data_IF_267943001022
#
_entry.id   IF_267943001022
#
_cell.length_a   1.000
_cell.length_b   1.000
_cell.length_c   1.000
_cell.angle_alpha   90.00
_cell.angle_beta   90.00
_cell.angle_gamma   90.00
#
_symmetry.space_group_name_H-M   'P 1'
#
loop_
_entity.id
_entity.type
_entity.pdbx_description
1 polymer ?
#
# COMPACT_ATOMS: atom_id res chain seq x y z
N UNK A 1 33.65 -45.40 -63.53
CA UNK A 1 35.20 -44.36 -63.88
C UNK A 1 35.10 -43.17 -62.87
N UNK A 2 35.74 -43.45 -62.47
CA UNK A 2 36.65 -41.49 -61.66
C UNK A 2 35.66 -40.57 -61.50
N UNK A 3 35.67 -39.83 -60.43
CA UNK A 3 36.39 -38.30 -60.16
C UNK A 3 35.26 -37.07 -60.72
N UNK A 4 35.00 -36.11 -59.92
CA UNK A 4 35.43 -35.60 -58.63
C UNK A 4 34.46 -34.27 -57.81
N UNK A 5 34.31 -34.35 -57.09
CA UNK A 5 33.92 -33.40 -56.05
C UNK A 5 33.25 -31.96 -56.04
N UNK A 6 32.87 -30.98 -55.91
CA UNK A 6 33.16 -30.30 -54.73
C UNK A 6 31.99 -30.13 -53.57
N UNK A 7 33.00 -30.06 -52.32
CA UNK A 7 32.39 -29.84 -50.85
C UNK A 7 31.57 -28.01 -51.25
N UNK A 8 30.22 -27.99 -50.65
CA UNK A 8 30.15 -26.53 -50.39
C UNK A 8 30.07 -26.15 -49.11
N UNK A 9 31.11 -25.20 -48.56
CA UNK A 9 31.02 -24.93 -47.43
C UNK A 9 30.09 -23.72 -47.28
N UNK A 10 29.19 -24.18 -46.40
CA UNK A 10 28.05 -23.07 -45.66
C UNK A 10 28.64 -22.48 -45.09
N UNK A 11 28.67 -20.68 -45.32
CA UNK A 11 28.96 -20.03 -44.55
C UNK A 11 27.80 -19.59 -44.31
N UNK A 12 27.71 -20.10 -42.59
CA UNK A 12 26.62 -19.54 -41.45
C UNK A 12 27.15 -18.03 -41.02
N UNK A 13 26.29 -16.78 -41.62
CA UNK A 13 26.75 -15.68 -40.99
C UNK A 13 25.77 -15.31 -40.17
N UNK A 14 26.37 -15.46 -38.61
CA UNK A 14 25.25 -15.05 -37.94
C UNK A 14 25.54 -13.76 -37.66
N UNK A 15 24.41 -13.22 -37.90
CA UNK A 15 23.76 -11.90 -37.94
C UNK A 15 23.53 -11.63 -36.35
N UNK A 16 24.32 -10.97 -35.17
CA UNK A 16 24.18 -10.31 -34.46
C UNK A 16 23.18 -9.01 -34.63
N UNK A 17 21.59 -9.42 -34.18
CA UNK A 17 20.82 -8.19 -34.34
C UNK A 17 21.18 -7.63 -32.12
N UNK A 18 21.87 -6.44 -32.57
CA UNK A 18 21.81 -5.51 -31.54
C UNK A 18 20.94 -5.59 -31.15
N UNK A 19 19.94 -5.65 -30.42
CA UNK A 19 18.51 -4.92 -29.32
C UNK A 19 19.18 -3.83 -29.01
N UNK A 20 18.76 -2.34 -29.55
CA UNK A 20 18.44 -1.28 -28.88
C UNK A 20 18.15 -1.22 -28.30
N UNK A 21 18.30 -1.73 -26.61
CA UNK A 21 17.61 -1.58 -25.38
C UNK A 21 17.91 0.21 -25.56
N UNK A 22 16.15 0.70 -25.49
CA UNK A 22 16.19 2.24 -25.47
C UNK A 22 16.70 2.38 -23.73
N UNK A 23 17.47 3.38 -23.67
CA UNK A 23 18.21 3.94 -22.35
C UNK A 23 16.88 4.70 -21.89
N UNK A 24 16.04 4.00 -21.03
CA UNK A 24 14.88 4.31 -20.25
C UNK A 24 15.09 5.68 -19.89
N UNK A 25 14.16 6.78 -19.19
CA UNK A 25 15.04 8.02 -18.78
C UNK A 25 15.73 7.55 -17.46
N UNK A 26 16.11 8.38 -16.61
CA UNK A 26 16.33 7.83 -15.23
C UNK A 26 14.74 8.50 -14.90
N UNK A 27 15.21 7.72 -13.90
CA UNK A 27 13.46 7.84 -12.51
C UNK A 27 13.70 9.10 -12.05
N UNK A 28 13.02 10.36 -11.62
CA UNK A 28 12.45 11.04 -11.84
C UNK A 28 13.02 11.56 -10.17
N UNK A 29 13.97 12.49 -9.98
CA UNK A 29 14.58 13.38 -8.74
C UNK A 29 13.89 12.94 -7.46
N UNK A 30 14.11 13.17 -6.06
CA UNK A 30 13.07 13.57 -5.37
C UNK A 30 13.03 14.98 -5.37
N UNK A 31 13.51 15.66 -5.88
CA UNK A 31 13.48 17.73 -6.23
C UNK A 31 12.28 17.60 -7.32
N UNK A 32 12.41 16.84 -7.98
CA UNK A 32 11.65 16.85 -9.27
C UNK A 32 10.10 16.90 -8.76
N UNK A 33 9.88 15.58 -8.13
CA UNK A 33 8.65 14.88 -7.94
C UNK A 33 8.26 15.89 -6.60
N UNK A 34 8.88 15.97 -5.46
CA UNK A 34 8.41 17.52 -4.31
C UNK A 34 8.13 18.64 -4.90
N UNK A 35 8.49 19.46 -6.06
CA UNK A 35 7.93 19.84 -6.84
C UNK A 35 6.73 20.03 -7.87
N UNK A 36 6.70 18.90 -8.20
CA UNK A 36 5.72 18.19 -9.00
C UNK A 36 4.08 18.08 -7.64
N UNK A 37 4.67 17.17 -6.69
CA UNK A 37 3.38 17.60 -5.58
C UNK A 37 3.33 18.51 -5.12
N UNK A 38 4.36 19.60 -4.93
CA UNK A 38 3.50 20.92 -4.58
C UNK A 38 3.08 22.15 -5.29
N UNK A 39 3.12 21.53 -6.70
CA UNK A 39 1.96 22.05 -7.87
C UNK A 39 0.65 21.34 -7.69
N UNK A 40 0.53 20.30 -7.85
CA UNK A 40 -0.75 19.27 -7.72
C UNK A 40 -0.73 18.22 -6.36
N UNK A 41 -0.75 18.72 -5.37
CA UNK A 41 -0.63 18.54 -4.02
C UNK A 41 -2.05 17.67 -3.48
N UNK A 42 -3.31 17.66 -4.58
CA UNK A 42 -4.23 16.48 -4.00
C UNK A 42 -3.84 15.31 -4.86
N UNK A 43 -2.72 15.02 -5.92
CA UNK A 43 -2.69 14.14 -7.22
C UNK A 43 -2.15 12.85 -5.76
N UNK A 44 -2.64 11.87 -5.36
CA UNK A 44 -2.36 10.51 -4.84
C UNK A 44 -1.16 9.84 -5.54
N UNK A 45 -1.22 9.53 -6.69
CA UNK A 45 -0.68 8.83 -7.38
C UNK A 45 0.63 9.78 -7.25
N UNK A 46 0.78 11.00 -7.47
CA UNK A 46 2.25 11.61 -7.53
C UNK A 46 2.91 11.72 -6.60
N UNK A 47 2.07 11.52 -5.15
CA UNK A 47 2.18 11.42 -3.81
C UNK A 47 3.42 10.60 -3.30
N UNK A 48 2.47 9.00 -3.92
CA UNK A 48 3.08 8.11 -3.67
C UNK A 48 4.45 7.80 -4.46
N UNK A 49 3.94 7.97 -5.71
CA UNK A 49 5.61 7.86 -6.86
C UNK A 49 6.63 8.57 -5.87
N UNK A 50 6.69 9.75 -5.28
CA UNK A 50 7.49 10.79 -4.57
C UNK A 50 7.57 9.90 -3.09
N UNK A 51 6.81 9.25 -2.63
CA UNK A 51 6.79 8.74 -0.91
C UNK A 51 8.09 7.60 -1.69
N UNK A 52 7.19 6.40 -2.27
CA UNK A 52 8.58 5.48 -3.31
C UNK A 52 9.74 5.47 -3.03
N UNK A 53 10.14 6.75 -4.17
CA UNK A 53 11.62 7.71 -4.31
C UNK A 53 12.50 7.73 -2.47
N UNK A 54 11.00 8.32 -2.00
CA UNK A 54 11.90 8.62 -0.31
C UNK A 54 12.31 7.51 0.14
N UNK A 55 11.52 6.60 0.33
CA UNK A 55 11.54 4.75 0.85
C UNK A 55 12.93 4.78 -0.08
N UNK A 56 13.09 4.49 -1.22
CA UNK A 56 14.19 4.25 -1.82
C UNK A 56 15.44 4.51 -1.12
N UNK A 57 15.72 5.86 -0.95
CA UNK A 57 16.56 6.86 -0.43
C UNK A 57 16.81 6.47 0.95
N UNK A 58 15.90 6.47 1.98
CA UNK A 58 15.77 7.10 3.32
C UNK A 58 15.28 7.89 4.10
N UNK A 59 15.18 8.75 3.11
CA UNK A 59 14.88 10.59 3.53
C UNK A 59 13.15 10.65 3.72
N UNK A 60 13.31 9.53 4.95
CA UNK A 60 11.53 9.57 5.29
C UNK A 60 11.39 11.09 5.90
N UNK A 61 12.42 11.55 6.90
CA UNK A 61 11.88 12.94 7.28
C UNK A 61 11.74 13.99 7.06
N UNK A 62 12.11 13.82 5.47
CA UNK A 62 11.86 15.20 4.64
C UNK A 62 10.85 15.06 3.76
N UNK A 63 10.34 13.73 3.93
CA UNK A 63 9.01 13.47 3.19
C UNK A 63 7.89 14.03 4.60
N UNK A 64 7.84 13.44 5.21
CA UNK A 64 7.24 13.92 6.65
C UNK A 64 7.21 15.30 6.65
N UNK A 65 8.08 15.98 6.51
CA UNK A 65 8.05 17.72 6.83
C UNK A 65 7.95 18.30 5.88
N UNK A 66 8.01 18.00 4.47
CA UNK A 66 7.26 18.25 3.35
C UNK A 66 6.01 18.40 3.00
N UNK A 67 5.37 16.96 3.57
CA UNK A 67 4.07 17.25 3.32
C UNK A 67 3.19 17.11 4.65
N UNK A 68 3.72 17.72 5.90
CA UNK A 68 3.06 18.29 6.83
C UNK A 68 3.02 19.90 6.53
N UNK A 69 4.06 20.74 6.02
CA UNK A 69 3.84 21.84 5.45
C UNK A 69 2.67 22.08 4.12
N UNK A 70 2.53 21.11 3.56
CA UNK A 70 1.95 21.20 2.26
C UNK A 70 0.50 21.21 3.34
N UNK A 71 0.16 20.62 4.33
CA UNK A 71 -1.11 19.85 4.77
C UNK A 71 -1.48 21.44 5.87
N UNK A 72 -0.67 22.08 6.54
CA UNK A 72 -0.70 23.19 6.80
C UNK A 72 -1.04 24.34 6.14
N UNK A 73 -1.35 24.84 4.83
CA UNK A 73 -1.41 25.80 3.46
C UNK A 73 -3.06 25.77 3.49
N UNK A 74 -3.46 26.85 4.02
CA UNK A 74 -4.74 27.85 3.57
C UNK A 74 -5.31 26.75 2.46
N UNK A 75 -6.34 25.84 2.71
CA UNK A 75 -7.05 25.19 1.54
C UNK A 75 -6.71 23.67 0.94
N UNK A 76 -5.41 23.99 1.91
CA UNK A 76 -5.20 22.00 1.44
C UNK A 76 -5.95 21.48 1.39
N UNK A 77 -6.11 20.35 0.80
CA UNK A 77 -7.35 19.16 0.49
C UNK A 77 -6.76 17.69 1.64
N UNK A 78 -7.76 16.97 1.47
CA UNK A 78 -7.76 15.56 2.05
C UNK A 78 -6.78 14.80 1.65
N UNK A 79 -6.34 15.14 0.62
CA UNK A 79 -5.43 13.87 -0.69
C UNK A 79 -3.99 14.72 0.19
N UNK A 80 -3.65 15.51 0.53
CA UNK A 80 -2.43 15.97 1.21
C UNK A 80 -2.21 15.18 2.48
N UNK A 81 -3.51 15.25 3.08
CA UNK A 81 -3.69 14.55 4.67
C UNK A 81 -3.10 13.29 4.79
N UNK A 82 -4.03 12.61 4.02
CA UNK A 82 -3.86 11.15 3.43
C UNK A 82 -2.24 10.85 3.04
N UNK A 83 -2.02 11.71 2.20
CA UNK A 83 0.04 11.63 2.06
C UNK A 83 0.71 11.47 3.38
N UNK A 84 0.62 12.80 3.71
CA UNK A 84 1.40 12.72 5.17
C UNK A 84 0.86 11.57 6.22
N UNK A 85 -0.15 11.05 6.31
CA UNK A 85 -0.02 9.99 6.96
C UNK A 85 0.14 8.28 6.46
N UNK A 86 0.30 8.44 5.11
CA UNK A 86 1.14 7.43 4.44
C UNK A 86 2.88 7.77 4.36
N UNK A 87 3.27 8.81 4.62
CA UNK A 87 4.45 9.10 4.93
C UNK A 87 4.84 9.04 6.64
N UNK A 88 4.00 8.77 7.39
CA UNK A 88 4.37 8.86 8.86
C UNK A 88 4.34 7.30 8.89
N UNK A 89 3.36 6.57 7.87
CA UNK A 89 3.22 4.79 7.89
C UNK A 89 4.78 4.65 7.35
N UNK A 90 5.42 4.90 6.23
CA UNK A 90 6.30 4.60 5.71
C UNK A 90 7.68 4.56 6.61
N UNK A 91 7.78 5.38 7.43
CA UNK A 91 9.07 5.65 8.36
C UNK A 91 8.71 4.28 9.51
N UNK A 92 7.85 3.88 9.79
CA UNK A 92 7.49 3.42 10.70
C UNK A 92 8.78 1.79 10.82
N UNK A 93 8.73 0.94 9.54
CA UNK A 93 9.91 -0.20 10.23
C UNK A 93 11.01 0.49 10.42
N UNK A 94 11.57 1.26 10.14
CA UNK A 94 12.98 2.02 10.70
C UNK A 94 13.05 2.46 11.76
N UNK A 95 11.95 2.94 12.51
CA UNK A 95 11.75 3.59 13.68
C UNK A 95 12.09 2.74 15.03
N UNK A 96 12.21 3.51 16.35
CA UNK A 96 12.08 2.38 17.72
C UNK A 96 10.87 2.74 17.94
N UNK A 97 10.70 2.08 18.82
CA UNK A 97 9.60 1.23 19.34
C UNK A 97 8.48 2.74 20.54
N UNK A 98 9.35 3.84 20.80
CA UNK A 98 9.13 5.34 21.00
C UNK A 98 8.95 6.12 19.52
N UNK A 99 9.04 6.14 18.46
CA UNK A 99 9.07 6.45 17.16
C UNK A 99 7.72 6.12 16.67
N UNK A 100 7.70 5.31 16.96
CA UNK A 100 6.07 4.11 15.92
C UNK A 100 4.95 4.39 16.45
N UNK A 101 5.08 4.90 17.68
CA UNK A 101 3.97 5.34 18.43
C UNK A 101 3.55 6.43 18.14
N UNK A 102 4.53 7.99 17.79
CA UNK A 102 4.42 8.80 17.71
C UNK A 102 3.80 8.71 16.32
N UNK A 103 4.59 8.37 15.29
CA UNK A 103 4.44 8.08 13.99
C UNK A 103 2.90 7.72 13.67
N UNK A 104 2.32 6.54 14.88
CA UNK A 104 0.80 6.01 14.54
C UNK A 104 0.13 7.35 15.02
N UNK A 105 -0.01 8.11 15.81
CA UNK A 105 -0.43 8.93 16.05
C UNK A 105 -0.77 10.05 15.41
N UNK A 106 0.32 10.88 14.69
CA UNK A 106 -0.03 11.76 13.65
C UNK A 106 -0.69 10.98 12.83
N UNK A 107 -0.24 10.37 11.81
CA UNK A 107 -0.74 9.48 10.95
C UNK A 107 -2.42 9.49 11.18
N UNK A 108 -2.90 9.22 12.36
CA UNK A 108 -4.43 8.94 13.29
C UNK A 108 -4.87 10.19 12.74
N UNK A 109 -3.86 11.56 13.39
CA UNK A 109 -4.73 13.18 13.30
C UNK A 109 -4.38 13.43 12.09
N UNK A 110 -3.76 13.32 10.92
CA UNK A 110 -3.68 13.55 9.28
C UNK A 110 -4.63 12.70 8.72
N UNK A 111 -5.57 11.55 9.30
CA UNK A 111 -6.50 10.58 8.57
C UNK A 111 -7.98 11.47 9.08
N UNK A 112 -8.01 11.83 10.63
CA UNK A 112 -8.94 12.50 11.09
C UNK A 112 -9.04 13.68 10.63
N UNK A 113 -8.22 14.40 10.32
CA UNK A 113 -8.64 16.08 9.45
C UNK A 113 -9.22 15.48 8.20
N UNK A 114 -8.47 14.67 7.27
CA UNK A 114 -8.83 14.52 5.80
C UNK A 114 -10.17 13.65 5.97
N UNK A 115 -10.74 13.14 6.73
CA UNK A 115 -12.36 12.28 6.99
C UNK A 115 -13.24 13.63 7.29
N UNK A 116 -12.85 14.39 8.22
CA UNK A 116 -13.31 15.53 8.85
C UNK A 116 -13.72 16.41 7.51
N UNK A 117 -13.03 16.90 6.70
CA UNK A 117 -12.71 17.18 5.49
C UNK A 117 -13.53 16.96 4.21
N UNK A 118 -13.04 15.45 4.19
CA UNK A 118 -13.82 14.73 2.85
C UNK A 118 -13.96 13.54 3.54
N UNK A 119 -14.92 12.73 3.73
CA UNK A 119 -15.22 10.96 4.02
C UNK A 119 -14.65 10.52 2.54
N UNK A 120 -13.51 9.41 2.39
CA UNK A 120 -13.49 8.37 1.88
C UNK A 120 -13.19 7.17 2.01
N UNK A 121 -12.92 6.24 1.33
CA UNK A 121 -13.26 4.80 1.47
C UNK A 121 -11.72 4.68 1.87
N UNK A 122 -10.87 5.01 1.09
CA UNK A 122 -9.45 5.24 1.18
C UNK A 122 -8.32 5.77 2.86
N UNK A 123 -9.21 6.58 3.07
CA UNK A 123 -9.25 7.18 4.23
C UNK A 123 -8.99 6.54 5.65
N UNK A 124 -10.46 5.77 5.55
CA UNK A 124 -11.04 5.14 6.65
C UNK A 124 -10.30 4.08 6.34
N UNK A 125 -10.14 2.85 5.17
CA UNK A 125 -9.49 1.95 4.89
C UNK A 125 -7.90 2.38 5.99
N UNK A 126 -7.19 2.84 5.53
CA UNK A 126 -5.66 3.18 5.89
C UNK A 126 -6.02 3.86 7.60
N UNK A 127 -6.85 4.54 8.48
CA UNK A 127 -6.91 4.52 9.51
C UNK A 127 -7.26 3.55 10.37
N UNK A 128 -8.12 2.73 9.63
CA UNK A 128 -8.48 1.52 10.09
C UNK A 128 -7.19 0.28 10.13
N UNK A 129 -6.55 0.01 9.43
CA UNK A 129 -5.22 -0.52 9.35
C UNK A 129 -4.06 -0.10 10.51
N UNK A 130 -4.04 1.20 10.54
CA UNK A 130 -3.00 1.79 11.82
C UNK A 130 -3.86 1.41 12.93
N UNK A 131 -5.17 1.33 12.90
CA UNK A 131 -5.57 1.10 14.27
C UNK A 131 -5.25 -0.45 14.67
N UNK A 132 -5.43 -1.49 13.55
CA UNK A 132 -5.27 -2.80 13.77
C UNK A 132 -3.52 -2.61 13.96
N UNK A 133 -2.55 -2.30 13.54
CA UNK A 133 -0.89 -2.10 13.83
C UNK A 133 -0.87 -1.87 14.94
N UNK A 134 -0.96 -1.05 15.54
CA UNK A 134 -0.91 -0.27 16.88
C UNK A 134 -1.91 -0.52 18.13
N UNK A 135 -2.11 -1.75 17.75
CA UNK A 135 -2.86 -2.86 18.99
C UNK A 135 -1.82 -2.86 19.79
N UNK A 136 -1.19 -1.92 20.89
CA UNK A 136 -0.65 -2.15 21.83
C UNK A 136 -2.03 -2.47 23.23
N UNK A 137 -0.95 -3.30 23.83
CA UNK A 137 -2.23 -4.15 25.24
C UNK A 137 -2.83 -2.70 25.81
N UNK A 138 -2.46 -1.59 25.78
CA UNK A 138 -2.89 -0.60 27.01
C UNK A 138 -4.18 -0.20 26.23
N UNK A 139 -3.99 0.46 24.88
CA UNK A 139 -5.34 1.34 23.69
C UNK A 139 -6.07 0.05 22.99
N UNK A 140 -5.96 -0.78 23.13
CA UNK A 140 -7.47 -1.68 22.74
C UNK A 140 -7.96 -1.01 21.22
N UNK A 141 -7.16 -0.63 20.12
CA UNK A 141 -7.24 -0.15 19.17
C UNK A 141 -8.12 -1.22 17.90
N UNK A 142 -8.36 -2.19 18.32
CA UNK A 142 -8.68 -3.30 17.22
C UNK A 142 -10.52 -2.75 16.70
N UNK A 143 -11.31 -2.59 17.96
CA UNK A 143 -12.50 -2.34 17.47
C UNK A 143 -12.92 -1.04 16.71
N UNK A 144 -12.13 -0.39 16.81
CA UNK A 144 -11.86 1.23 16.32
C UNK A 144 -11.84 1.20 14.92
N UNK A 145 -10.87 0.39 14.54
CA UNK A 145 -9.67 -0.22 13.24
C UNK A 145 -11.21 -1.04 12.61
N UNK A 146 -11.84 -2.01 12.92
CA UNK A 146 -12.81 -2.58 12.64
C UNK A 146 -14.47 -1.88 12.35
N UNK A 147 -14.25 -0.84 12.83
CA UNK A 147 -15.27 0.34 12.85
C UNK A 147 -15.18 1.13 11.11
N UNK A 148 -13.72 1.75 11.24
CA UNK A 148 -13.11 2.33 10.16
C UNK A 148 -13.25 1.30 9.03
N UNK A 149 -13.00 0.23 9.08
CA UNK A 149 -13.02 -0.52 7.50
C UNK A 149 -14.33 -1.21 7.26
N UNK A 150 -15.06 -1.26 8.40
CA UNK A 150 -16.81 -1.61 7.94
C UNK A 150 -17.46 -0.43 7.44
N UNK A 151 -17.08 1.12 7.33
CA UNK A 151 -17.21 2.58 7.42
C UNK A 151 -16.67 2.15 5.80
N UNK A 152 -15.43 2.13 5.71
CA UNK A 152 -14.89 2.19 4.52
C UNK A 152 -15.63 0.93 3.27
N UNK A 153 -15.80 -0.12 3.68
CA UNK A 153 -17.02 -0.98 2.62
C UNK A 153 -18.32 0.39 2.56
N UNK A 154 -18.78 0.71 3.60
CA UNK A 154 -20.12 1.33 3.44
C UNK A 154 -20.18 2.32 2.92
N UNK A 155 -18.90 3.04 2.33
CA UNK A 155 -18.85 4.15 1.70
C UNK A 155 -18.49 3.86 0.15
N UNK A 156 -18.22 2.44 -0.05
CA UNK A 156 -17.47 1.83 -1.53
C UNK A 156 -18.64 1.60 -2.36
N UNK A 157 -18.33 2.47 -3.69
CA UNK A 157 -19.15 2.65 -4.46
C UNK A 157 -18.42 1.56 -6.05
N UNK A 158 -19.30 1.78 -6.99
CA UNK A 158 -18.75 1.24 -8.55
C UNK A 158 -17.32 2.15 -9.15
N UNK A 159 -17.13 3.22 -8.73
CA UNK A 159 -16.01 4.17 -8.96
C UNK A 159 -14.60 3.80 -8.11
N UNK A 160 -15.06 2.64 -6.73
CA UNK A 160 -14.18 2.58 -5.90
C UNK A 160 -13.27 1.74 -6.22
N UNK A 161 -12.20 1.67 -6.54
CA UNK A 161 -10.84 0.72 -7.07
C UNK A 161 -11.28 -0.97 -6.50
N UNK A 162 -11.56 -1.79 -6.85
CA UNK A 162 -11.87 -3.17 -6.67
C UNK A 162 -10.63 -3.89 -5.73
N UNK A 163 -9.60 -3.35 -5.79
CA UNK A 163 -8.18 -3.95 -5.02
C UNK A 163 -8.45 -3.23 -3.84
N UNK A 164 -8.62 -2.07 -3.78
CA UNK A 164 -9.05 -1.34 -1.96
C UNK A 164 -10.07 -2.02 -1.49
N UNK A 165 -11.09 -2.76 -2.15
CA UNK A 165 -12.47 -3.48 -1.18
C UNK A 165 -11.63 -4.38 -0.62
N UNK A 166 -11.28 -5.34 -1.79
CA UNK A 166 -10.19 -6.66 -1.41
C UNK A 166 -9.53 -6.28 0.03
N UNK A 167 -8.70 -5.58 -0.41
CA UNK A 167 -7.63 -5.36 0.93
C UNK A 167 -8.44 -4.92 1.89
N UNK A 168 -9.92 -4.22 1.98
CA UNK A 168 -10.30 -3.80 2.92
C UNK A 168 -11.17 -4.89 3.81
N UNK A 169 -11.84 -6.04 2.87
CA UNK A 169 -12.23 -7.68 3.57
C UNK A 169 -10.90 -8.35 4.18
N UNK A 170 -10.07 -8.52 3.43
CA UNK A 170 -8.93 -9.48 4.23
C UNK A 170 -8.54 -8.37 5.55
N UNK A 171 -8.29 -7.17 5.37
CA UNK A 171 -8.08 -6.64 7.40
C UNK A 171 -8.91 -6.70 7.87
N UNK A 172 -10.57 -6.37 7.32
CA UNK A 172 -11.63 -6.60 8.44
C UNK A 172 -11.28 -7.99 8.54
N UNK A 173 -11.12 -8.87 8.45
CA UNK A 173 -10.98 -10.74 9.12
C UNK A 173 -9.65 -10.66 9.67
N UNK A 174 -8.86 -10.09 9.26
CA UNK A 174 -7.85 -9.96 9.84
C UNK A 174 -7.68 -9.36 10.98
N UNK A 175 -8.33 -8.45 11.41
CA UNK A 175 -9.21 -7.35 12.76
C UNK A 175 -9.66 -8.61 13.47
N UNK A 176 -10.95 -8.90 13.34
CA UNK A 176 -11.40 -10.17 13.49
C UNK A 176 -11.53 -11.03 14.07
N UNK A 177 -10.00 -11.82 13.70
CA UNK A 177 -8.81 -12.63 14.11
C UNK A 177 -8.38 -12.72 15.39
N UNK A 178 -7.94 -11.34 15.47
CA UNK A 178 -7.08 -10.73 16.58
C UNK A 178 -7.83 -10.66 17.39
N UNK A 179 -8.82 -10.64 17.59
CA UNK A 179 -10.32 -10.33 18.70
C UNK A 179 -10.46 -12.09 19.07
N UNK A 180 -10.02 -13.04 18.57
CA UNK A 180 -10.01 -15.11 18.74
C UNK A 180 -12.05 -14.86 18.07
N UNK A 181 -12.42 -13.80 17.54
CA UNK A 181 -13.99 -13.67 16.93
C UNK A 181 -13.66 -14.17 15.65
N UNK A 182 -12.79 -15.57 15.27
CA UNK A 182 -12.46 -16.58 13.85
C UNK A 182 -14.08 -16.71 13.15
N UNK A 183 -15.12 -16.85 13.56
CA UNK A 183 -16.19 -17.35 12.69
C UNK A 183 -16.29 -15.71 11.90
N UNK A 184 -16.42 -14.94 12.68
CA UNK A 184 -16.87 -14.10 11.79
C UNK A 184 -15.51 -13.35 11.01
N UNK A 185 -14.53 -13.29 11.64
CA UNK A 185 -13.41 -13.43 10.18
C UNK A 185 -13.08 -14.14 9.24
N UNK A 186 -13.88 -15.33 9.34
CA UNK A 186 -14.46 -16.49 8.15
C UNK A 186 -15.46 -15.74 7.01
N UNK A 187 -16.14 -15.50 8.09
CA UNK A 187 -17.71 -14.45 7.26
C UNK A 187 -17.28 -13.16 6.22
N UNK A 188 -16.10 -12.32 7.09
CA UNK A 188 -15.30 -11.14 6.74
C UNK A 188 -14.39 -11.57 5.27
N UNK A 189 -13.85 -12.48 5.48
CA UNK A 189 -12.91 -13.39 4.17
C UNK A 189 -14.13 -13.69 3.22
N UNK A 190 -15.00 -14.58 3.57
CA UNK A 190 -15.56 -15.44 2.19
C UNK A 190 -17.19 -14.14 1.58
N UNK A 191 -17.35 -13.46 2.30
CA UNK A 191 -17.86 -12.20 1.58
C UNK A 191 -17.01 -11.57 0.89
N UNK A 192 -15.46 -11.22 1.11
CA UNK A 192 -14.78 -10.47 -0.03
C UNK A 192 -14.34 -11.74 -1.23
N UNK A 193 -14.18 -13.01 -0.87
CA UNK A 193 -14.15 -13.71 -1.61
C UNK A 193 -15.07 -14.13 -2.85
N UNK A 194 -16.39 -13.89 -2.38
CA UNK A 194 -17.54 -13.87 -2.96
C UNK A 194 -17.20 -12.71 -4.38
N UNK A 195 -16.95 -11.65 -4.07
CA UNK A 195 -17.07 -10.81 -4.83
C UNK A 195 -15.28 -10.67 -5.78
N UNK A 196 -14.51 -11.19 -5.06
CA UNK A 196 -12.92 -11.20 -5.56
C UNK A 196 -12.27 -12.49 -5.69
N UNK A 197 -12.91 -13.57 -6.12
CA UNK A 197 -12.50 -14.77 -6.10
C UNK A 197 -11.48 -15.33 -6.51
N UNK A 198 -10.48 -14.39 -7.15
CA UNK A 198 -8.93 -14.79 -7.51
C UNK A 198 -8.25 -14.09 -6.42
N UNK A 199 -8.85 -13.32 -5.51
CA UNK A 199 -8.08 -12.21 -5.00
C UNK A 199 -6.59 -13.21 -3.97
N UNK A 200 -6.21 -13.05 -3.76
CA UNK A 200 -5.15 -14.34 -3.64
C UNK A 200 -4.75 -14.21 -2.01
N UNK A 201 -4.91 -12.90 -1.19
CA UNK A 201 -4.77 -12.74 -0.02
C UNK A 201 -6.23 -13.46 0.66
N UNK A 202 -7.48 -13.63 -0.14
CA UNK A 202 -8.81 -13.82 0.42
C UNK A 202 -8.24 -15.59 0.21
N UNK A 203 -8.12 -16.00 -0.70
CA UNK A 203 -7.86 -17.45 -0.68
C UNK A 203 -7.11 -18.20 0.04
N UNK A 204 -6.05 -17.54 0.59
CA UNK A 204 -4.70 -17.88 1.40
C UNK A 204 -5.58 -17.77 3.00
N UNK A 205 -6.67 -17.09 3.22
CA UNK A 205 -6.71 -17.00 4.22
C UNK A 205 -8.43 -18.00 4.38
N UNK A 206 -8.66 -18.26 3.53
CA UNK A 206 -9.93 -19.19 3.30
C UNK A 206 -9.42 -21.16 3.40
N UNK A 207 -8.34 -21.05 2.90
CA UNK A 207 -7.49 -22.23 2.40
C UNK A 207 -6.81 -22.44 3.16
N UNK A 208 -6.33 -21.91 4.52
CA UNK A 208 -5.54 -22.19 5.22
C UNK A 208 -5.50 -22.73 6.53
N UNK A 209 -5.11 -23.41 6.96
CA UNK A 209 -5.15 -24.10 8.91
C UNK A 209 -5.09 -22.86 9.29
N UNK A 210 -5.53 -23.15 10.39
CA UNK A 210 -5.55 -22.46 11.27
C UNK A 210 -3.92 -21.67 12.25
N UNK A 211 -2.83 -22.64 12.18
CA UNK A 211 -1.73 -22.03 12.23
C UNK A 211 -0.71 -21.30 10.73
N UNK A 212 -1.55 -21.68 10.01
CA UNK A 212 -0.67 -20.81 8.96
C UNK A 212 -1.80 -19.72 8.37
N UNK A 213 -2.95 -19.62 8.83
CA UNK A 213 -3.99 -17.70 9.15
C UNK A 213 -3.08 -17.53 10.08
N UNK A 214 -2.93 -17.88 11.49
CA UNK A 214 -2.28 -16.72 12.64
C UNK A 214 -1.02 -16.37 12.17
N UNK A 215 -0.49 -17.22 11.21
CA UNK A 215 1.12 -16.88 10.41
C UNK A 215 0.93 -15.56 10.25
N UNK A 216 0.01 -15.87 9.18
CA UNK A 216 -0.30 -14.73 7.77
C UNK A 216 -1.32 -13.57 8.71
N UNK A 217 -1.85 -13.54 9.25
CA UNK A 217 -2.17 -12.26 9.95
C UNK A 217 -1.17 -11.77 10.63
N UNK A 218 -0.24 -12.29 11.45
CA UNK A 218 0.49 -11.65 12.13
C UNK A 218 1.77 -10.99 11.35
N UNK A 219 1.77 -11.27 9.71
CA UNK A 219 3.45 -11.14 9.40
C UNK A 219 1.91 -9.88 8.77
N UNK A 220 0.98 -9.54 8.04
CA UNK A 220 0.10 -8.46 7.53
C UNK A 220 -0.18 -7.65 8.89
N UNK A 221 -0.05 -7.65 9.59
CA UNK A 221 -0.16 -6.71 11.17
C UNK A 221 1.12 -6.51 11.89
N UNK A 222 2.49 -6.94 11.44
CA UNK A 222 3.16 -6.80 12.11
C UNK A 222 3.96 -5.27 11.75
N UNK A 223 4.27 -4.66 13.27
CA UNK A 223 5.08 -3.23 12.71
C UNK A 223 6.19 -3.17 12.33
N UNK A 224 6.98 -4.07 12.45
CA UNK A 224 8.35 -4.37 11.72
C UNK A 224 8.32 -4.29 9.96
N UNK A 225 7.01 -5.22 9.70
CA UNK A 225 6.80 -5.05 8.23
C UNK A 225 6.68 -4.04 7.61
N UNK A 226 7.04 -3.91 6.50
CA UNK A 226 6.73 -2.65 5.54
C UNK A 226 5.62 -2.91 5.03
N UNK A 227 4.30 -1.95 5.00
CA UNK A 227 3.30 -1.99 4.47
C UNK A 227 3.33 -1.43 3.05
N UNK A 228 3.02 -2.48 2.08
CA UNK A 228 2.61 -1.19 1.19
C UNK A 228 1.96 -0.44 0.69
N UNK A 229 2.26 0.79 0.52
CA UNK A 229 1.94 2.25 0.49
C UNK A 229 1.85 3.04 -0.66
N UNK A 230 2.48 2.04 -1.95
CA UNK A 230 2.65 2.43 -3.20
C UNK A 230 1.26 3.09 -3.70
N UNK A 231 0.12 2.50 -3.37
CA UNK A 231 -1.41 2.85 -4.03
C UNK A 231 -1.30 1.86 -5.52
N UNK A 232 -0.22 1.10 -5.99
CA UNK A 232 -0.05 1.06 -7.45
C UNK A 232 -1.76 0.51 -8.06
N UNK A 233 -1.86 -1.22 -6.92
CA UNK A 233 -3.73 -1.99 -7.46
C UNK A 233 -4.55 -0.69 -6.83
N UNK A 234 -3.98 0.01 -6.97
CA UNK A 234 -5.76 1.22 -6.62
C UNK A 234 -6.08 2.77 -7.68
N UNK A 235 -4.80 2.68 -8.22
CA UNK A 235 -5.38 3.66 -9.20
C UNK A 235 -5.02 2.88 -10.43
N UNK A 236 -6.64 3.49 -11.63
CA UNK A 236 -6.00 2.76 -13.23
C UNK A 236 -4.59 2.71 -13.51
#
# INVERSE_FOLDING_TARGET
MKMHRPFFLALVGVALLAVRVGAQAPPPTIDALERAVAADPENLRLAADYRQQVIASGRFDRSIDFLEKLADRRGSGPNVKISLALACVDKVPTSSDWSRLFLGRDAVGALDKAIKQRPSVLAYYIRGLIHLFYNNAIFKRIPRGLEDLRKALALATDDTPPALIARTYVSLGDGQWRLEEKQKAREAWQAGAAQFPSYPALQIRLSADEGQVRSAVSAALYTGNRVDTSLRDIFP
#
